data_IF_270224465170
#
_entry.id   IF_270224465170
#
_cell.length_a   1.000
_cell.length_b   1.000
_cell.length_c   1.000
_cell.angle_alpha   90.00
_cell.angle_beta   90.00
_cell.angle_gamma   90.00
#
_symmetry.space_group_name_H-M   'P 1'
#
loop_
_entity.id
_entity.type
_entity.pdbx_description
1 polymer ?
#
# COMPACT_ATOMS: atom_id res chain seq x y z
N UNK A 1 -42.10 -62.81 -12.12
CA UNK A 1 -40.66 -62.70 -12.53
C UNK A 1 -39.87 -62.40 -10.68
N UNK A 2 -38.90 -63.33 -10.66
CA UNK A 2 -38.57 -62.89 -9.45
C UNK A 2 -37.28 -62.01 -10.02
N UNK A 3 -37.09 -61.03 -9.25
CA UNK A 3 -36.22 -59.55 -9.60
C UNK A 3 -34.97 -59.98 -9.37
N UNK A 4 -34.56 -60.92 -8.27
CA UNK A 4 -33.06 -61.63 -7.98
C UNK A 4 -32.82 -62.89 -8.05
N UNK A 5 -31.97 -63.06 -8.53
CA UNK A 5 -31.47 -64.44 -8.62
C UNK A 5 -30.91 -65.41 -7.48
N UNK A 6 -30.73 -66.46 -7.42
CA UNK A 6 -30.01 -67.19 -6.19
C UNK A 6 -28.49 -67.04 -6.12
N UNK A 7 -28.31 -66.65 -7.36
CA UNK A 7 -26.88 -66.26 -7.37
C UNK A 7 -26.31 -64.61 -7.27
N UNK A 8 -27.76 -63.58 -6.13
CA UNK A 8 -27.24 -62.46 -5.79
C UNK A 8 -27.16 -61.50 -7.06
N UNK A 9 -28.00 -61.48 -8.23
CA UNK A 9 -27.53 -61.03 -9.45
C UNK A 9 -29.17 -60.24 -9.95
N UNK A 10 -29.51 -59.13 -10.41
CA UNK A 10 -30.05 -58.12 -10.47
C UNK A 10 -31.12 -58.41 -12.32
N UNK A 11 -31.81 -59.32 -12.26
CA UNK A 11 -32.79 -59.64 -13.95
C UNK A 11 -31.56 -60.63 -14.45
N UNK A 12 -30.44 -61.14 -13.78
CA UNK A 12 -29.65 -62.35 -14.35
C UNK A 12 -28.52 -61.88 -14.79
N UNK A 13 -28.60 -60.35 -14.89
CA UNK A 13 -27.46 -59.71 -15.85
C UNK A 13 -26.22 -59.17 -15.22
N UNK A 14 -26.52 -58.43 -13.97
CA UNK A 14 -26.37 -57.49 -13.38
C UNK A 14 -25.63 -57.99 -12.01
N UNK A 15 -24.48 -57.96 -11.32
CA UNK A 15 -24.48 -58.35 -9.71
C UNK A 15 -24.85 -57.35 -8.86
N UNK A 16 -25.90 -57.82 -8.11
CA UNK A 16 -26.19 -56.72 -7.16
C UNK A 16 -25.55 -55.55 -6.21
N UNK A 17 -24.43 -56.20 -6.16
CA UNK A 17 -23.23 -55.21 -5.32
C UNK A 17 -22.65 -53.90 -6.27
N UNK A 18 -22.17 -54.42 -7.50
CA UNK A 18 -21.85 -53.75 -8.50
C UNK A 18 -23.13 -52.63 -9.06
N UNK A 19 -24.06 -53.15 -8.97
CA UNK A 19 -25.67 -51.97 -8.97
C UNK A 19 -25.73 -51.26 -7.91
N UNK A 20 -25.50 -51.71 -6.43
CA UNK A 20 -25.31 -50.39 -5.42
C UNK A 20 -24.09 -49.82 -5.30
N UNK A 21 -23.07 -50.15 -5.91
CA UNK A 21 -21.89 -49.11 -6.13
C UNK A 21 -22.16 -48.14 -7.12
N UNK A 22 -22.87 -48.41 -8.03
CA UNK A 22 -23.56 -47.46 -9.14
C UNK A 22 -24.19 -46.78 -8.51
N UNK A 23 -25.42 -46.96 -7.59
CA UNK A 23 -26.24 -46.12 -7.23
C UNK A 23 -25.85 -45.12 -6.59
N UNK A 24 -24.64 -45.41 -5.63
CA UNK A 24 -23.98 -44.59 -4.54
C UNK A 24 -23.09 -43.87 -5.63
N UNK A 25 -22.59 -44.16 -6.36
CA UNK A 25 -22.06 -43.31 -7.09
C UNK A 25 -22.71 -42.03 -7.50
N UNK A 26 -23.49 -42.43 -8.45
CA UNK A 26 -24.53 -41.39 -9.26
C UNK A 26 -25.52 -40.47 -7.75
N UNK A 27 -25.22 -41.21 -6.78
CA UNK A 27 -26.29 -40.15 -5.39
C UNK A 27 -25.19 -39.13 -5.49
N UNK A 28 -23.72 -39.80 -4.94
CA UNK A 28 -22.56 -38.86 -4.53
C UNK A 28 -22.35 -37.87 -5.24
N UNK A 29 -21.55 -38.19 -5.97
CA UNK A 29 -21.78 -36.91 -7.54
C UNK A 29 -22.11 -35.86 -7.37
N UNK A 30 -23.71 -35.68 -7.32
CA UNK A 30 -24.37 -34.64 -7.64
C UNK A 30 -24.61 -33.77 -6.43
N UNK A 31 -23.95 -34.58 -5.39
CA UNK A 31 -23.94 -34.30 -3.60
C UNK A 31 -22.90 -33.09 -3.95
N UNK A 32 -21.60 -33.94 -4.02
CA UNK A 32 -20.56 -33.20 -4.41
C UNK A 32 -20.29 -31.80 -5.91
N UNK A 33 -21.06 -32.16 -6.33
CA UNK A 33 -21.12 -30.90 -7.89
C UNK A 33 -22.53 -29.81 -7.02
N UNK A 34 -23.17 -29.88 -6.31
CA UNK A 34 -24.39 -29.15 -5.84
C UNK A 34 -23.68 -28.74 -4.48
N UNK A 35 -23.32 -29.25 -3.60
CA UNK A 35 -22.83 -28.86 -2.32
C UNK A 35 -21.60 -27.85 -2.61
N UNK A 36 -20.64 -28.32 -3.00
CA UNK A 36 -19.58 -27.15 -3.58
C UNK A 36 -19.92 -26.01 -3.97
N UNK A 37 -21.09 -25.86 -5.04
CA UNK A 37 -21.53 -24.82 -5.42
C UNK A 37 -22.35 -23.92 -4.60
N UNK A 38 -22.82 -24.26 -3.16
CA UNK A 38 -23.81 -23.81 -2.71
C UNK A 38 -22.34 -23.42 -0.92
N UNK A 39 -21.36 -24.47 -1.32
CA UNK A 39 -20.65 -23.97 0.25
C UNK A 39 -19.86 -22.90 -0.56
N UNK A 40 -19.60 -22.31 -1.77
CA UNK A 40 -18.38 -21.50 -2.58
C UNK A 40 -19.30 -20.32 -2.34
N UNK A 41 -20.84 -20.25 -2.45
CA UNK A 41 -21.31 -19.12 -1.67
C UNK A 41 -21.84 -19.03 -0.54
N UNK A 42 -20.98 -18.70 0.53
CA UNK A 42 -20.68 -17.76 1.65
C UNK A 42 -21.14 -16.78 0.97
N UNK A 43 -22.61 -16.41 1.19
CA UNK A 43 -23.91 -15.63 1.20
C UNK A 43 -23.43 -14.45 2.57
N UNK A 44 -22.74 -13.63 2.04
CA UNK A 44 -22.86 -12.53 2.94
C UNK A 44 -24.43 -12.59 3.17
N UNK A 45 -24.72 -12.35 4.39
CA UNK A 45 -26.25 -12.24 4.97
C UNK A 45 -26.00 -10.41 4.35
N UNK A 46 -26.23 -10.13 3.75
CA UNK A 46 -26.90 -8.57 3.56
C UNK A 46 -28.42 -8.33 4.59
N UNK A 47 -27.93 -8.19 5.29
CA UNK A 47 -28.96 -7.47 5.88
C UNK A 47 -29.09 -6.29 5.47
N UNK A 48 -30.59 -6.08 4.86
CA UNK A 48 -31.14 -5.27 3.61
C UNK A 48 -31.42 -4.18 5.03
N UNK A 49 -30.27 -3.34 5.28
CA UNK A 49 -30.45 -2.07 6.18
C UNK A 49 -30.83 -1.44 4.55
N UNK A 50 -31.36 -0.76 4.69
CA UNK A 50 -31.34 0.52 3.36
C UNK A 50 -30.20 1.25 3.11
N UNK A 51 -29.83 0.56 1.86
CA UNK A 51 -28.36 1.43 1.36
C UNK A 51 -28.66 2.68 1.27
N UNK A 52 -28.46 3.56 1.86
CA UNK A 52 -28.95 5.09 1.82
C UNK A 52 -27.00 5.65 1.26
N UNK A 53 -27.38 5.56 -0.41
CA UNK A 53 -25.98 6.56 -0.85
C UNK A 53 -26.07 7.77 -0.83
N UNK A 54 -24.90 8.28 -0.69
CA UNK A 54 -24.67 9.99 -0.54
C UNK A 54 -23.47 10.33 -1.28
N UNK A 55 -23.33 11.38 -1.66
CA UNK A 55 -22.06 11.78 -2.11
C UNK A 55 -21.01 12.84 -1.16
N UNK A 56 -20.27 12.31 -1.24
CA UNK A 56 -19.17 12.87 -0.74
C UNK A 56 -17.78 13.91 -0.86
N UNK A 57 -17.52 15.00 -0.85
CA UNK A 57 -16.20 15.06 -1.48
C UNK A 57 -14.78 15.09 -0.02
N UNK A 58 -13.91 14.36 -0.62
CA UNK A 58 -12.60 14.44 0.06
C UNK A 58 -11.21 14.64 -0.40
N UNK A 59 -10.16 15.32 0.46
CA UNK A 59 -9.03 15.10 -0.32
C UNK A 59 -8.04 13.84 0.23
N UNK A 60 -7.62 13.43 -0.72
CA UNK A 60 -6.85 12.10 -0.98
C UNK A 60 -5.65 12.37 -1.41
N UNK A 61 -4.88 11.12 -0.62
CA UNK A 61 -3.33 11.16 -1.77
C UNK A 61 -3.43 9.89 -2.36
N UNK A 62 -3.15 9.68 -3.95
CA UNK A 62 -2.26 8.87 -4.66
C UNK A 62 -0.68 8.38 -4.02
N UNK A 63 -0.62 7.11 -4.28
CA UNK A 63 1.03 7.13 -3.52
C UNK A 63 1.27 6.14 -4.16
N UNK A 64 2.63 6.19 -3.87
CA UNK A 64 3.69 5.05 -5.50
C UNK A 64 2.91 5.23 -6.44
N UNK A 65 3.65 6.50 -6.46
CA UNK A 65 3.30 6.85 -8.08
C UNK A 65 4.46 6.82 -8.81
N UNK A 66 4.70 6.15 -10.06
CA UNK A 66 5.57 5.89 -10.72
C UNK A 66 5.73 7.84 -11.85
N UNK A 67 6.66 8.23 -12.26
CA UNK A 67 6.61 9.62 -13.24
C UNK A 67 5.36 9.15 -14.30
N UNK A 68 5.16 8.19 -14.96
CA UNK A 68 4.42 7.96 -16.01
C UNK A 68 3.15 8.25 -16.14
N UNK A 69 2.27 7.27 -14.35
CA UNK A 69 0.91 7.38 -14.14
C UNK A 69 0.76 9.00 -13.95
N UNK A 70 1.53 9.68 -13.30
CA UNK A 70 1.54 11.23 -13.23
C UNK A 70 0.87 12.03 -14.28
N UNK A 71 0.94 11.92 -15.44
CA UNK A 71 0.30 12.22 -16.73
C UNK A 71 -1.23 11.55 -17.30
N UNK A 72 -1.25 10.32 -16.56
CA UNK A 72 -2.19 9.90 -16.60
C UNK A 72 -3.30 10.47 -15.97
N UNK A 73 -3.47 10.40 -14.79
CA UNK A 73 -4.42 11.26 -13.51
C UNK A 73 -4.66 12.74 -13.89
N UNK A 74 -5.89 13.29 -14.92
CA UNK A 74 -6.43 14.24 -14.70
C UNK A 74 -7.87 14.60 -14.44
N UNK A 75 -8.02 15.73 -14.10
CA UNK A 75 -9.28 16.48 -13.42
C UNK A 75 -10.47 15.59 -14.54
N UNK A 76 -11.95 15.06 -13.76
CA UNK A 76 -12.43 14.35 -14.39
C UNK A 76 -12.50 13.29 -14.71
N UNK A 77 -12.01 12.50 -14.56
CA UNK A 77 -11.18 11.06 -14.11
C UNK A 77 -12.46 10.62 -13.59
N UNK A 78 -12.92 9.48 -13.65
CA UNK A 78 -13.70 8.66 -12.94
C UNK A 78 -13.80 7.19 -13.33
N UNK A 79 -14.60 6.55 -11.91
CA UNK A 79 -14.39 5.58 -11.71
C UNK A 79 -15.90 5.13 -12.19
N UNK A 80 -16.47 3.97 -12.62
CA UNK A 80 -17.78 3.46 -12.86
C UNK A 80 -17.73 2.48 -11.79
N UNK A 81 -19.21 1.85 -11.26
CA UNK A 81 -19.07 1.09 -10.51
C UNK A 81 -19.62 -0.29 -11.14
N UNK A 82 -19.95 -1.43 -10.80
CA UNK A 82 -20.62 -2.22 -11.58
C UNK A 82 -21.68 -2.28 -11.69
N UNK A 83 -23.00 -1.64 -11.19
CA UNK A 83 -24.04 -0.65 -12.01
C UNK A 83 -24.08 0.21 -13.23
N UNK A 84 -22.95 0.32 -13.52
CA UNK A 84 -22.67 1.55 -14.60
C UNK A 84 -22.44 2.90 -13.96
N UNK A 85 -22.89 3.15 -12.40
CA UNK A 85 -23.14 4.71 -11.90
C UNK A 85 -21.61 5.06 -11.76
N UNK A 86 -21.75 6.75 -12.10
CA UNK A 86 -20.05 6.84 -11.65
C UNK A 86 -20.50 6.85 -10.22
N UNK A 87 -18.92 5.90 -9.33
CA UNK A 87 -18.85 5.89 -7.94
C UNK A 87 -17.60 6.91 -7.73
N UNK A 88 -16.83 7.22 -8.25
CA UNK A 88 -15.55 7.89 -8.22
C UNK A 88 -15.51 9.31 -8.91
N UNK A 89 -15.03 10.53 -8.68
CA UNK A 89 -14.70 11.40 -10.00
C UNK A 89 -13.48 12.33 -9.59
N UNK A 90 -12.52 12.85 -9.93
CA UNK A 90 -11.28 13.66 -9.87
C UNK A 90 -12.12 15.20 -10.01
N UNK A 91 -12.32 15.76 -9.29
CA UNK A 91 -12.68 17.14 -9.00
C UNK A 91 -11.66 18.49 -9.10
N UNK A 92 -10.41 17.53 -8.55
CA UNK A 92 -9.42 18.81 -8.83
C UNK A 92 -7.95 18.11 -8.04
N UNK A 93 -7.03 18.54 -9.03
CA UNK A 93 -5.32 17.55 -9.05
C UNK A 93 -4.84 18.85 -8.66
N UNK A 94 -3.88 18.22 -7.90
CA UNK A 94 -2.60 19.09 -6.99
C UNK A 94 -1.46 19.20 -7.96
N UNK A 95 0.03 19.30 -7.37
CA UNK A 95 1.63 18.98 -7.50
C UNK A 95 1.60 18.26 -7.54
N UNK A 96 2.40 17.49 -8.09
CA UNK A 96 3.29 15.85 -7.49
C UNK A 96 4.22 16.23 -6.75
N UNK A 97 4.60 15.19 -5.41
CA UNK A 97 5.30 15.63 -4.63
C UNK A 97 5.87 14.33 -4.48
N UNK A 98 7.31 14.67 -3.32
CA UNK A 98 8.23 13.60 -3.70
C UNK A 98 7.08 12.78 -2.57
N UNK A 99 7.60 11.04 -2.69
CA UNK A 99 6.89 10.10 -1.78
C UNK A 99 7.82 9.57 -0.76
N UNK A 100 7.86 9.41 0.44
CA UNK A 100 8.34 9.48 1.72
C UNK A 100 7.07 8.22 2.54
N UNK A 101 8.28 7.16 2.77
CA UNK A 101 8.03 5.99 3.56
C UNK A 101 8.51 5.78 4.79
N UNK A 102 7.90 4.82 5.29
CA UNK A 102 8.35 4.90 7.04
C UNK A 102 9.03 3.55 6.96
N UNK A 103 10.35 3.01 7.72
CA UNK A 103 10.73 2.06 7.86
C UNK A 103 10.85 2.14 10.01
N UNK A 104 10.04 0.74 9.97
CA UNK A 104 9.98 0.59 11.94
C UNK A 104 10.98 -0.14 11.76
N UNK A 105 12.19 0.36 12.24
CA UNK A 105 13.69 -0.59 12.57
C UNK A 105 13.19 -1.47 14.40
N UNK A 106 11.92 -1.79 14.74
CA UNK A 106 11.80 -1.63 15.64
C UNK A 106 12.28 -1.06 16.97
N UNK A 107 11.61 -1.99 18.64
CA UNK A 107 11.97 -0.66 19.72
C UNK A 107 11.65 0.91 19.69
N UNK A 108 10.33 0.81 18.94
CA UNK A 108 10.09 2.53 19.04
C UNK A 108 10.76 3.62 17.76
N UNK A 109 11.88 2.45 17.10
CA UNK A 109 12.79 3.67 16.56
C UNK A 109 12.07 3.72 14.87
N UNK A 110 11.63 4.79 14.26
CA UNK A 110 11.45 4.69 12.63
C UNK A 110 12.38 5.62 12.22
N UNK A 111 12.26 5.80 11.06
CA UNK A 111 13.40 6.09 9.86
C UNK A 111 12.37 6.83 8.88
N UNK A 112 12.08 7.99 8.51
CA UNK A 112 11.77 8.49 7.16
C UNK A 112 12.78 8.31 6.33
N UNK A 113 12.12 7.93 5.04
CA UNK A 113 13.18 7.97 4.19
C UNK A 113 12.02 8.35 3.01
N UNK A 114 12.96 9.23 1.94
CA UNK A 114 12.65 9.48 0.30
C UNK A 114 12.09 8.40 -0.88
N UNK A 115 11.81 8.37 -1.53
CA UNK A 115 11.95 7.58 -2.69
C UNK A 115 12.12 8.36 -3.51
N UNK A 116 12.72 8.33 -4.16
CA UNK A 116 13.15 9.41 -5.59
C UNK A 116 12.42 9.52 -7.06
N UNK A 117 12.35 7.83 -6.91
CA UNK A 117 11.17 7.45 -8.05
C UNK A 117 9.93 7.52 -7.85
N UNK A 118 9.25 7.09 -6.91
CA UNK A 118 7.70 7.05 -6.41
C UNK A 118 7.64 8.86 -6.18
N UNK A 119 6.00 9.26 -6.37
CA UNK A 119 5.79 10.21 -6.04
C UNK A 119 4.54 10.01 -5.71
N UNK A 120 4.13 11.04 -4.64
CA UNK A 120 2.70 11.02 -4.22
C UNK A 120 1.53 11.99 -4.58
N UNK A 121 0.80 12.39 -5.35
CA UNK A 121 -0.40 12.92 -5.90
C UNK A 121 -1.63 13.66 -5.15
N UNK A 122 -1.67 14.70 -4.41
CA UNK A 122 -2.74 15.11 -3.74
C UNK A 122 -4.15 15.31 -4.75
N UNK A 123 -5.50 15.11 -4.69
CA UNK A 123 -6.59 15.07 -4.94
C UNK A 123 -7.40 15.54 -3.87
N UNK A 124 -8.56 15.68 -5.36
CA UNK A 124 -9.63 15.71 -4.39
C UNK A 124 -10.54 14.63 -5.03
N UNK A 125 -11.54 14.08 -4.39
CA UNK A 125 -12.43 13.19 -4.69
C UNK A 125 -14.00 13.56 -4.75
N UNK A 126 -14.60 13.07 -5.71
CA UNK A 126 -16.11 13.20 -5.17
C UNK A 126 -16.52 11.82 -5.30
N UNK A 127 -16.85 11.17 -4.24
CA UNK A 127 -17.37 9.59 -4.36
C UNK A 127 -18.93 9.43 -3.63
N UNK A 128 -19.08 8.42 -4.16
CA UNK A 128 -20.25 8.02 -3.90
C UNK A 128 -20.14 7.06 -2.65
N UNK A 129 -20.47 6.89 -1.83
CA UNK A 129 -20.63 6.43 -0.95
C UNK A 129 -21.69 6.06 -0.15
N UNK A 130 -21.66 4.47 0.26
CA UNK A 130 -23.22 3.80 1.04
C UNK A 130 -22.85 4.05 2.92
N UNK A 131 -24.15 4.69 3.39
CA UNK A 131 -24.02 4.55 4.99
C UNK A 131 -24.87 2.92 5.36
N UNK A 132 -24.15 2.64 6.27
CA UNK A 132 -25.00 1.16 7.02
C UNK A 132 -24.71 1.57 8.78
N UNK A 133 -25.59 1.25 9.22
CA UNK A 133 -25.33 1.20 10.66
C UNK A 133 -25.67 2.54 11.51
N UNK A 134 -26.13 3.23 10.97
CA UNK A 134 -25.96 5.15 11.45
C UNK A 134 -25.09 5.73 10.71
N UNK A 135 -23.82 5.40 11.13
CA UNK A 135 -22.69 6.48 10.96
C UNK A 135 -21.22 5.93 9.66
N UNK A 136 -21.45 4.23 9.67
CA UNK A 136 -20.37 3.94 8.85
C UNK A 136 -20.41 3.86 7.70
N UNK A 137 -19.73 4.55 7.15
CA UNK A 137 -19.33 4.60 5.67
C UNK A 137 -19.09 3.85 4.44
N UNK A 138 -19.56 3.75 4.29
CA UNK A 138 -18.58 2.83 2.74
C UNK A 138 -18.39 2.57 1.57
N UNK A 139 -17.26 2.42 0.88
CA UNK A 139 -17.16 2.68 -0.54
C UNK A 139 -16.88 1.43 -0.92
N UNK A 140 -17.42 0.82 -2.15
CA UNK A 140 -17.31 -0.46 -2.86
C UNK A 140 -17.23 -1.63 -2.05
N UNK A 141 -18.60 -1.20 -1.00
CA UNK A 141 -18.69 -2.23 -0.06
C UNK A 141 -17.64 -2.35 1.15
N UNK A 142 -16.62 -1.62 0.88
CA UNK A 142 -15.46 -1.64 2.10
C UNK A 142 -16.02 -0.54 3.00
N UNK A 143 -15.39 -0.76 4.19
CA UNK A 143 -15.57 0.10 5.63
C UNK A 143 -14.48 1.85 4.72
N UNK A 144 -15.01 2.67 4.43
CA UNK A 144 -14.46 3.83 3.97
C UNK A 144 -13.96 4.29 5.36
N UNK A 145 -12.40 4.33 5.66
CA UNK A 145 -11.41 4.41 6.39
C UNK A 145 -10.67 5.65 6.51
N UNK A 146 -10.56 6.34 7.26
CA UNK A 146 -9.39 8.03 6.91
C UNK A 146 -7.93 7.37 7.22
N UNK A 147 -6.74 7.28 6.09
CA UNK A 147 -5.83 7.40 6.50
C UNK A 147 -5.55 5.48 6.12
N UNK A 148 -6.80 5.03 5.81
CA UNK A 148 -6.47 3.66 5.03
C UNK A 148 -6.82 3.63 3.46
N UNK A 149 -5.57 2.87 3.15
CA UNK A 149 -5.39 2.87 1.21
C UNK A 149 -7.09 1.95 0.79
N UNK A 150 -7.24 3.37 0.09
CA UNK A 150 -8.36 2.63 -0.60
C UNK A 150 -8.01 2.44 -2.32
N UNK A 151 -8.85 1.57 -3.32
CA UNK A 151 -8.66 1.50 -5.18
C UNK A 151 -9.29 2.45 -5.36
N UNK A 152 -8.85 3.09 -6.13
CA UNK A 152 -9.84 3.75 -7.67
C UNK A 152 -9.43 3.56 -8.84
N UNK A 153 -9.78 3.15 -9.32
CA UNK A 153 -10.12 2.58 -11.04
C UNK A 153 -10.78 3.38 -11.86
N UNK A 154 -10.11 3.98 -13.37
CA UNK A 154 -10.57 4.00 -14.07
C UNK A 154 -10.59 3.19 -15.47
N UNK A 155 -10.83 3.96 -16.37
CA UNK A 155 -10.23 2.88 -17.69
C UNK A 155 -9.17 2.66 -18.00
N UNK A 156 -8.17 3.88 -17.46
CA UNK A 156 -7.00 4.02 -17.72
C UNK A 156 -5.84 3.63 -17.04
N UNK A 157 -6.08 3.63 -15.45
CA UNK A 157 -5.31 3.34 -14.53
C UNK A 157 -6.08 2.27 -13.51
N UNK A 158 -5.21 1.95 -12.44
CA UNK A 158 -5.89 1.32 -11.28
C UNK A 158 -4.73 1.73 -9.72
N UNK A 159 -5.01 1.96 -8.89
CA UNK A 159 -4.04 2.98 -8.20
C UNK A 159 -4.59 2.80 -6.61
N UNK A 160 -3.74 3.08 -5.52
CA UNK A 160 -4.00 2.97 -4.08
C UNK A 160 -4.05 4.78 -4.16
N UNK A 161 -5.33 4.81 -3.13
CA UNK A 161 -5.03 6.64 -2.27
C UNK A 161 -5.94 6.10 -1.65
N UNK A 162 -5.16 7.35 -0.83
CA UNK A 162 -5.54 7.58 1.07
C UNK A 162 -6.42 8.44 1.42
N UNK A 163 -7.58 8.40 1.61
CA UNK A 163 -8.35 9.63 2.71
C UNK A 163 -7.90 10.43 3.35
N UNK A 164 -7.71 11.71 3.40
CA UNK A 164 -7.22 12.52 4.24
C UNK A 164 -8.61 12.93 5.62
N UNK A 165 -8.16 13.49 6.50
CA UNK A 165 -9.00 13.75 7.62
C UNK A 165 -9.74 15.00 6.99
N UNK A 166 -10.92 15.35 7.62
CA UNK A 166 -11.71 17.07 7.31
C UNK A 166 -11.00 17.66 8.04
N UNK A 167 -10.32 18.88 7.82
CA UNK A 167 -9.53 19.71 8.26
C UNK A 167 -8.10 19.60 7.56
N UNK A 168 -7.34 18.92 6.92
CA UNK A 168 -6.77 18.97 6.39
C UNK A 168 -6.30 20.76 5.64
N UNK A 169 -5.52 21.72 5.64
CA UNK A 169 -4.74 22.41 5.36
C UNK A 169 -4.57 22.50 4.41
N UNK A 170 -4.80 23.69 2.75
CA UNK A 170 -4.02 23.44 1.81
C UNK A 170 -3.62 24.91 2.29
N UNK A 171 -1.99 24.21 2.21
CA UNK A 171 -0.51 25.32 2.44
C UNK A 171 0.49 24.62 3.29
N UNK A 172 1.28 24.57 2.37
CA UNK A 172 2.70 24.31 2.92
C UNK A 172 2.75 22.87 4.10
N UNK A 173 2.60 21.56 3.35
CA UNK A 173 3.16 20.29 4.27
C UNK A 173 4.14 21.25 4.81
N UNK A 174 3.94 21.51 6.22
CA UNK A 174 5.57 22.11 6.99
C UNK A 174 6.73 21.31 6.39
N UNK A 175 7.92 21.93 5.74
CA UNK A 175 8.95 20.64 5.45
C UNK A 175 8.93 20.75 6.92
N UNK A 176 8.98 18.83 7.63
CA UNK A 176 9.26 19.09 8.67
C UNK A 176 10.89 18.51 8.68
N UNK A 177 11.69 19.85 7.87
CA UNK A 177 13.09 19.42 7.86
C UNK A 177 13.45 18.42 9.44
N UNK A 178 13.46 17.05 8.96
CA UNK A 178 14.61 16.06 9.72
C UNK A 178 15.44 16.37 9.43
N UNK A 179 16.19 17.14 10.91
CA UNK A 179 17.97 17.23 10.65
C UNK A 179 18.51 15.54 11.23
N UNK A 180 18.88 15.52 10.73
CA UNK A 180 19.33 13.53 11.44
C UNK A 180 21.04 13.69 11.43
N UNK A 181 21.21 13.51 12.81
CA UNK A 181 22.27 13.01 13.29
C UNK A 181 23.16 12.43 12.53
N UNK A 182 24.57 12.56 11.73
CA UNK A 182 25.21 11.65 10.81
C UNK A 182 26.53 11.89 11.42
N UNK A 183 27.16 10.12 11.71
CA UNK A 183 28.67 10.42 11.78
C UNK A 183 29.43 10.36 10.59
N UNK A 184 30.29 11.53 10.13
CA UNK A 184 30.64 11.77 8.66
C UNK A 184 32.22 11.48 9.21
N UNK A 185 32.61 10.89 8.30
CA UNK A 185 34.46 10.77 8.29
C UNK A 185 35.23 11.30 6.66
N UNK A 186 35.15 12.84 7.09
CA UNK A 186 36.15 13.80 6.16
C UNK A 186 37.34 13.38 5.56
N UNK A 187 37.54 12.76 4.44
CA UNK A 187 39.11 12.16 3.87
C UNK A 187 39.29 12.85 2.82
N UNK A 188 40.46 13.76 2.69
CA UNK A 188 41.38 14.09 1.88
C UNK A 188 41.68 15.60 2.05
N UNK A 189 41.12 15.84 3.71
CA UNK A 189 41.53 17.58 3.79
C UNK A 189 43.09 17.84 4.33
N UNK A 190 43.37 18.74 3.63
CA UNK A 190 44.61 19.57 3.63
C UNK A 190 44.40 20.06 5.04
N UNK A 191 46.06 19.94 5.48
CA UNK A 191 45.71 20.70 7.23
C UNK A 191 45.53 22.02 7.73
N UNK A 192 45.41 22.93 6.68
CA UNK A 192 45.04 24.26 6.73
C UNK A 192 43.63 24.41 6.65
N UNK A 193 43.17 23.42 5.59
CA UNK A 193 41.37 23.17 5.56
C UNK A 193 40.73 22.70 7.14
N UNK A 194 41.09 21.86 7.70
CA UNK A 194 41.31 21.06 8.74
C UNK A 194 40.70 22.36 10.03
N UNK A 195 41.79 23.19 10.22
CA UNK A 195 41.81 24.59 10.66
C UNK A 195 40.89 25.33 10.93
N UNK A 196 39.64 25.36 9.64
CA UNK A 196 38.91 26.15 9.12
C UNK A 196 37.63 25.53 9.89
N UNK A 197 37.39 23.97 10.08
CA UNK A 197 36.23 23.10 10.29
C UNK A 197 36.04 23.60 11.99
N UNK A 198 35.17 23.83 12.38
CA UNK A 198 34.60 24.17 14.01
C UNK A 198 33.29 23.47 13.81
N UNK A 199 32.92 23.08 15.28
CA UNK A 199 31.91 22.57 15.62
C UNK A 199 30.73 24.39 15.60
N UNK A 200 29.53 24.13 15.19
CA UNK A 200 28.87 24.80 15.00
C UNK A 200 28.67 25.25 13.61
N UNK A 201 29.74 25.03 12.85
CA UNK A 201 29.72 25.48 11.29
C UNK A 201 28.23 25.03 10.65
N UNK A 202 27.74 25.64 10.13
CA UNK A 202 26.44 25.58 9.08
C UNK A 202 26.57 25.68 7.87
N UNK A 203 26.38 24.64 6.65
CA UNK A 203 25.77 25.20 5.50
C UNK A 203 24.03 25.60 5.41
N UNK A 204 23.95 26.88 4.85
CA UNK A 204 22.90 26.95 4.31
C UNK A 204 22.57 27.40 3.13
N UNK A 205 21.41 26.83 2.43
CA UNK A 205 20.53 27.00 1.15
C UNK A 205 20.46 28.67 0.89
N UNK A 206 20.14 28.73 -0.47
CA UNK A 206 19.93 29.94 -1.08
C UNK A 206 18.89 31.09 -0.49
N UNK A 207 18.00 30.36 0.77
CA UNK A 207 17.02 30.81 1.14
C UNK A 207 17.25 31.47 2.53
N UNK A 208 18.79 30.93 2.83
CA UNK A 208 19.43 31.44 4.30
C UNK A 208 18.75 30.25 5.31
N UNK A 209 17.91 28.88 4.88
CA UNK A 209 17.89 27.78 5.84
C UNK A 209 19.41 27.22 6.07
N UNK A 210 19.30 26.64 7.65
CA UNK A 210 20.69 25.87 8.04
C UNK A 210 19.87 24.48 6.87
N UNK A 211 21.08 23.79 6.16
CA UNK A 211 20.60 22.03 5.28
C UNK A 211 21.36 21.51 6.19
N UNK A 212 22.75 21.97 6.76
CA UNK A 212 23.55 21.05 7.89
C UNK A 212 24.20 22.17 8.58
N UNK A 213 24.71 20.86 10.25
CA UNK A 213 25.39 21.95 10.82
C UNK A 213 26.55 20.89 11.41
N UNK A 214 27.69 21.08 12.04
CA UNK A 214 28.78 20.12 12.70
C UNK A 214 28.10 20.20 14.28
N UNK A 215 28.07 19.29 14.61
CA UNK A 215 27.65 19.21 16.23
C UNK A 215 28.68 19.40 16.76
N UNK A 216 29.82 17.68 16.26
CA UNK A 216 30.59 17.77 16.95
C UNK A 216 31.84 17.63 16.15
N UNK A 217 32.69 17.52 16.87
CA UNK A 217 34.23 17.23 15.82
C UNK A 217 34.45 16.05 16.84
N UNK A 218 34.83 14.89 15.77
CA UNK A 218 36.04 13.86 16.22
C UNK A 218 37.75 14.43 16.11
N UNK A 219 38.56 13.43 17.05
CA UNK A 219 39.64 13.67 16.52
C UNK A 219 40.39 13.23 15.29
N UNK A 220 40.77 14.65 14.86
CA UNK A 220 42.13 14.18 13.57
C UNK A 220 42.85 13.52 13.85
N UNK A 221 42.45 12.01 13.37
CA UNK A 221 43.37 10.86 12.95
C UNK A 221 44.26 11.72 11.60
N UNK A 222 45.73 11.38 12.03
CA UNK A 222 46.01 11.10 10.89
C UNK A 222 45.84 9.88 10.42
N UNK A 223 45.56 9.90 8.58
CA UNK A 223 45.26 9.09 8.13
C UNK A 223 46.83 8.03 7.46
N UNK A 224 47.08 7.39 8.89
CA UNK A 224 47.72 6.19 9.12
C UNK A 224 46.75 4.69 8.82
N UNK A 225 46.87 4.61 7.43
CA UNK A 225 46.88 3.14 7.28
C UNK A 225 47.28 2.19 7.60
N UNK A 226 46.88 1.71 9.09
CA UNK A 226 47.39 0.48 9.88
C UNK A 226 46.69 -0.74 9.25
N UNK A 227 46.75 -1.38 8.24
CA UNK A 227 46.20 -2.79 8.08
C UNK A 227 47.12 -3.17 8.32
N UNK A 228 46.37 -4.13 9.46
CA UNK A 228 47.42 -4.89 10.11
C UNK A 228 47.30 -6.38 9.52
N UNK A 229 48.20 -6.74 8.69
CA UNK A 229 47.84 -7.85 7.95
C UNK A 229 49.22 -8.99 8.25
N UNK A 230 49.31 -8.93 9.99
CA UNK A 230 50.15 -9.74 10.08
C UNK A 230 51.58 -10.04 9.10
N UNK A 231 52.75 -9.06 9.44
CA UNK A 231 54.05 -9.37 8.82
C UNK A 231 54.09 -8.77 7.64
N UNK A 232 54.78 -7.38 8.20
CA UNK A 232 54.98 -6.72 6.77
C UNK A 232 55.47 -5.18 7.30
N UNK A 233 56.07 -4.18 7.76
CA UNK A 233 56.32 -3.39 7.62
C UNK A 233 56.56 -2.44 6.23
N UNK A 234 55.95 -1.65 6.05
CA UNK A 234 55.81 -0.14 4.82
C UNK A 234 55.30 0.89 5.47
N UNK A 235 55.64 1.95 5.28
CA UNK A 235 55.47 3.37 5.30
C UNK A 235 55.21 3.67 3.47
N UNK A 236 54.11 4.46 3.29
CA UNK A 236 54.13 5.38 2.25
C UNK A 236 53.13 6.65 2.61
#
# INVERSE_FOLDING_TARGET
MKIIDEKGRLFGKINIIDFLVIVVFVCILPMFYYGYKIFSKQSTQTVDDPKVFTEIERYCKFIELEPEDLGLIIKGDKEIGEDGNIIGEIVWVGEPESYFYILDLGSGETIIKEDFNLKELLVKLKLRVGIRGGDTVYYKDKRFVVNSPIEFTTDKYSLAVIPKSEGFKFGKTAKKTLMIDLDVVLKGIEEDTLKLISSGDKEVNAEGETIAEILALGKAGSDAREIDLGNGNFVL
#
